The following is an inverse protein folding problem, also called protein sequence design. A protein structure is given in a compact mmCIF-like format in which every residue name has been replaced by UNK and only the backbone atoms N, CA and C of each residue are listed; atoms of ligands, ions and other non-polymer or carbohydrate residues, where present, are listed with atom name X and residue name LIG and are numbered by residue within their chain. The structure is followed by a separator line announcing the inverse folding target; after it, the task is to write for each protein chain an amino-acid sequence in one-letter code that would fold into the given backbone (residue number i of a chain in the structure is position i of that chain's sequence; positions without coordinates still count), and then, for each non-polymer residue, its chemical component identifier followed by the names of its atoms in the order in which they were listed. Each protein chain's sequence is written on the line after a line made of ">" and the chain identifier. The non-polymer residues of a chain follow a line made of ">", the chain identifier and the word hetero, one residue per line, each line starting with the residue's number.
data_IF_318877736709
#
_entry.id   IF_318877736709
#
_cell.length_a   1.000
_cell.length_b   1.000
_cell.length_c   1.000
_cell.angle_alpha   90.00
_cell.angle_beta   90.00
_cell.angle_gamma   90.00
#
_symmetry.space_group_name_H-M   'P 1'
#
loop_
_entity.id
_entity.type
_entity.pdbx_description
1 polymer ?
#
# COMPACT_ATOMS: atom_id res chain seq x y z
N UNK A 1 -29.26 -47.74 5.99
CA UNK A 1 -28.09 -47.33 5.41
C UNK A 1 -27.81 -45.95 5.88
N UNK A 2 -27.26 -45.01 6.45
CA UNK A 2 -27.21 -43.42 5.98
C UNK A 2 -26.49 -42.97 4.99
N UNK A 3 -26.65 -42.06 4.13
CA UNK A 3 -25.55 -41.77 3.28
C UNK A 3 -24.86 -40.68 3.85
N UNK A 4 -23.85 -40.31 4.28
CA UNK A 4 -22.34 -39.52 4.84
C UNK A 4 -22.28 -38.53 3.23
N UNK A 5 -22.90 -37.38 3.52
CA UNK A 5 -22.64 -36.48 2.48
C UNK A 5 -21.27 -35.94 3.09
N UNK A 6 -20.33 -36.07 2.00
CA UNK A 6 -18.82 -35.47 2.51
C UNK A 6 -18.63 -35.13 1.02
N UNK A 7 -18.46 -33.74 0.54
CA UNK A 7 -18.22 -33.28 -0.51
C UNK A 7 -18.83 -31.58 -0.80
N UNK A 8 -18.95 -31.12 0.06
CA UNK A 8 -19.57 -29.56 -0.05
C UNK A 8 -18.80 -28.25 0.19
N UNK A 9 -17.49 -28.42 0.47
CA UNK A 9 -16.25 -27.23 1.05
C UNK A 9 -15.91 -26.97 -0.14
N UNK A 10 -15.01 -28.12 -1.14
CA UNK A 10 -14.28 -27.61 -2.22
C UNK A 10 -14.54 -26.55 -3.07
N UNK A 11 -15.88 -26.74 -3.57
CA UNK A 11 -16.12 -26.26 -4.74
C UNK A 11 -16.56 -24.84 -3.94
N UNK A 12 -16.50 -24.17 -3.44
CA UNK A 12 -16.89 -23.00 -2.96
C UNK A 12 -15.79 -21.88 -3.03
N UNK A 13 -14.83 -22.18 -2.66
CA UNK A 13 -13.42 -22.09 -2.87
C UNK A 13 -13.04 -21.65 -4.39
N UNK A 14 -13.33 -22.78 -5.07
CA UNK A 14 -12.99 -23.03 -6.58
C UNK A 14 -13.63 -21.71 -6.99
N UNK A 15 -15.26 -21.53 -6.78
CA UNK A 15 -16.07 -20.07 -7.44
C UNK A 15 -15.45 -18.99 -6.77
N UNK A 16 -14.91 -18.72 -5.72
CA UNK A 16 -14.09 -17.81 -4.97
C UNK A 16 -13.15 -17.17 -5.68
N UNK A 17 -12.19 -18.08 -5.83
CA UNK A 17 -10.86 -18.13 -7.07
C UNK A 17 -10.95 -17.40 -8.41
N UNK A 18 -12.42 -18.04 -9.20
CA UNK A 18 -12.67 -18.33 -10.37
C UNK A 18 -13.35 -16.60 -10.41
N UNK A 19 -14.14 -16.36 -9.20
CA UNK A 19 -14.84 -15.02 -9.59
C UNK A 19 -13.85 -13.86 -9.41
N UNK A 20 -13.01 -14.20 -8.58
CA UNK A 20 -11.66 -13.38 -7.89
C UNK A 20 -11.17 -13.08 -9.57
N UNK A 21 -10.51 -14.09 -10.50
CA UNK A 21 -9.44 -13.71 -11.44
C UNK A 21 -10.63 -13.35 -12.68
N UNK A 22 -11.77 -13.19 -12.62
CA UNK A 22 -12.52 -13.15 -13.29
C UNK A 22 -12.89 -11.25 -13.43
N UNK A 23 -12.62 -10.91 -12.12
CA UNK A 23 -12.82 -9.69 -11.76
C UNK A 23 -11.11 -8.93 -11.93
N UNK A 24 -10.34 -9.20 -11.52
CA UNK A 24 -8.90 -8.61 -12.09
C UNK A 24 -9.04 -8.40 -13.59
N UNK A 25 -9.30 -9.87 -14.42
CA UNK A 25 -8.98 -9.82 -15.97
C UNK A 25 -10.15 -9.04 -16.62
N UNK A 26 -11.41 -7.94 -15.66
CA UNK A 26 -12.23 -7.62 -16.23
C UNK A 26 -11.15 -5.93 -16.97
N UNK A 27 -11.53 -5.79 -18.20
CA UNK A 27 -10.71 -4.07 -18.98
C UNK A 27 -10.56 -3.30 -17.66
N UNK A 28 -12.06 -2.92 -16.88
CA UNK A 28 -12.09 -1.98 -16.17
C UNK A 28 -11.10 -1.84 -15.05
N UNK A 29 -11.00 -3.05 -14.32
CA UNK A 29 -10.15 -3.41 -13.31
C UNK A 29 -8.77 -2.95 -14.05
N UNK A 30 -8.19 -3.31 -14.99
CA UNK A 30 -7.31 -3.32 -15.66
C UNK A 30 -6.98 -1.17 -15.53
N UNK A 31 -7.84 -1.12 -15.89
CA UNK A 31 -7.54 0.11 -16.66
C UNK A 31 -7.59 1.29 -15.22
N UNK A 32 -8.48 0.70 -14.46
CA UNK A 32 -8.77 1.51 -13.15
C UNK A 32 -7.13 1.16 -12.10
N UNK A 33 -6.92 -0.27 -12.18
CA UNK A 33 -5.30 -0.69 -11.20
C UNK A 33 -3.99 0.38 -12.60
N UNK A 34 -4.17 0.38 -13.35
CA UNK A 34 -3.20 1.04 -14.10
C UNK A 34 -3.20 2.33 -13.63
N UNK A 35 -3.98 3.60 -13.92
CA UNK A 35 -4.48 4.81 -13.62
C UNK A 35 -3.87 5.00 -11.57
N UNK A 36 -4.45 3.87 -10.93
CA UNK A 36 -3.94 3.95 -9.81
C UNK A 36 -2.62 3.67 -9.26
N UNK A 37 -1.62 2.83 -10.32
CA UNK A 37 -0.38 2.91 -10.05
C UNK A 37 0.33 3.58 -10.80
N UNK A 38 -0.16 4.74 -11.31
CA UNK A 38 0.03 5.96 -12.43
C UNK A 38 0.66 6.73 -11.75
N UNK A 39 -0.44 6.67 -10.63
CA UNK A 39 -0.75 8.15 -9.55
C UNK A 39 0.50 7.45 -8.35
N UNK A 40 0.06 6.45 -8.01
CA UNK A 40 1.15 6.43 -7.17
C UNK A 40 2.44 6.10 -7.57
N UNK A 41 2.85 6.02 -8.40
CA UNK A 41 4.30 6.05 -8.73
C UNK A 41 4.63 7.66 -8.38
N UNK A 42 4.01 8.80 -9.19
CA UNK A 42 4.17 9.95 -8.93
C UNK A 42 4.33 10.62 -7.67
N UNK A 43 3.48 9.82 -6.71
CA UNK A 43 3.00 9.96 -4.88
C UNK A 43 4.69 9.39 -4.67
N UNK A 44 4.95 8.17 -4.73
CA UNK A 44 6.40 7.86 -4.20
C UNK A 44 7.39 8.86 -5.03
N UNK A 45 7.65 8.87 -6.32
CA UNK A 45 8.53 10.04 -6.63
C UNK A 45 8.31 11.56 -5.84
N UNK A 46 7.58 11.98 -5.90
CA UNK A 46 7.38 13.11 -4.71
C UNK A 46 7.84 12.83 -3.66
N UNK A 47 7.86 11.64 -3.06
CA UNK A 47 8.42 11.24 -1.84
C UNK A 47 9.73 11.48 -1.59
N UNK A 48 10.46 10.53 -2.32
CA UNK A 48 11.43 9.96 -2.81
C UNK A 48 12.32 11.33 -2.71
N UNK A 49 11.64 12.66 -4.18
CA UNK A 49 12.34 13.79 -4.14
C UNK A 49 12.80 14.65 -3.03
N UNK A 50 11.22 14.45 -2.28
CA UNK A 50 11.29 14.95 -0.88
C UNK A 50 12.13 15.13 -0.11
N UNK A 51 12.38 13.55 0.48
CA UNK A 51 13.06 12.82 1.10
C UNK A 51 14.84 13.54 1.28
N UNK A 52 15.32 13.63 0.14
CA UNK A 52 16.24 14.24 -0.56
C UNK A 52 17.06 16.02 0.34
N UNK A 53 15.13 15.81 0.18
CA UNK A 53 15.70 17.61 1.07
C UNK A 53 15.33 17.55 2.76
N UNK A 54 13.99 16.91 3.26
CA UNK A 54 13.83 16.73 4.38
C UNK A 54 13.89 15.72 4.82
N UNK A 55 14.56 14.24 4.67
CA UNK A 55 14.47 12.88 5.46
C UNK A 55 15.32 13.22 6.46
N UNK A 56 16.49 14.03 6.91
CA UNK A 56 17.06 14.18 7.92
C UNK A 56 16.64 14.81 9.31
N UNK A 57 15.52 15.96 8.82
CA UNK A 57 14.79 16.89 9.67
C UNK A 57 13.39 15.63 10.16
N UNK A 58 13.07 14.99 8.77
CA UNK A 58 11.87 13.84 9.09
C UNK A 58 12.06 12.13 10.08
N UNK A 59 13.44 12.28 9.74
CA UNK A 59 13.97 11.37 10.76
C UNK A 59 13.55 11.02 11.98
N UNK A 60 13.95 12.17 12.55
CA UNK A 60 13.74 11.45 14.47
C UNK A 60 12.02 11.79 14.61
N UNK A 61 11.02 12.14 13.89
CA UNK A 61 9.90 12.24 13.77
C UNK A 61 9.10 10.88 13.57
N UNK A 62 9.72 10.22 12.02
CA UNK A 62 9.58 8.85 11.81
C UNK A 62 10.20 7.88 12.47
N UNK A 63 10.92 7.93 13.56
CA UNK A 63 11.46 7.15 14.28
C UNK A 63 11.03 6.89 15.67
N UNK A 64 10.20 8.29 15.45
CA UNK A 64 9.61 8.71 17.00
C UNK A 64 7.91 7.68 17.37
N UNK A 65 7.09 8.43 17.98
CA UNK A 65 5.88 7.97 18.12
C UNK A 65 5.04 7.98 17.16
N UNK A 66 4.12 6.55 16.67
CA UNK A 66 3.42 6.30 15.71
C UNK A 66 2.31 7.77 15.62
N UNK A 67 2.09 7.77 17.12
CA UNK A 67 0.93 8.59 17.10
C UNK A 67 0.58 9.80 16.90
N UNK A 68 2.22 10.03 17.11
CA UNK A 68 2.56 11.89 16.05
C UNK A 68 2.91 11.83 14.77
N UNK A 69 3.03 11.08 14.31
CA UNK A 69 2.62 11.02 12.73
C UNK A 69 1.25 10.23 12.05
N UNK A 70 0.76 10.36 12.95
CA UNK A 70 -0.99 10.67 12.94
C UNK A 70 -1.49 11.87 12.71
N UNK A 71 -1.05 12.68 13.68
CA UNK A 71 -1.51 13.85 14.25
C UNK A 71 -1.53 14.88 12.40
N UNK A 72 -1.86 16.17 12.29
CA UNK A 72 -2.22 16.60 11.64
C UNK A 72 -0.82 17.97 11.50
N UNK A 73 -0.25 18.33 12.55
CA UNK A 73 1.09 18.78 12.68
C UNK A 73 1.97 18.06 13.15
N UNK A 74 2.41 16.94 12.71
CA UNK A 74 3.34 16.20 13.28
C UNK A 74 5.01 16.63 12.98
N UNK A 75 5.16 17.60 12.53
CA UNK A 75 6.57 18.46 12.14
C UNK A 75 7.10 17.74 10.31
N UNK A 76 6.35 16.79 10.11
CA UNK A 76 6.95 16.38 9.00
C UNK A 76 6.59 17.17 7.78
N UNK A 77 7.77 17.77 7.01
CA UNK A 77 8.21 18.44 6.00
C UNK A 77 8.44 17.90 4.77
N UNK A 78 7.85 16.36 4.40
CA UNK A 78 7.67 15.81 3.36
C UNK A 78 6.61 16.17 2.62
N UNK A 79 6.91 16.54 1.57
CA UNK A 79 5.52 16.84 0.81
C UNK A 79 4.18 16.00 0.25
N UNK A 80 4.84 14.32 0.35
CA UNK A 80 3.99 13.31 0.31
C UNK A 80 3.60 13.27 2.01
N UNK A 81 3.66 14.02 2.87
CA UNK A 81 3.06 14.18 4.20
C UNK A 81 3.91 13.01 4.61
N UNK A 82 3.45 12.63 5.88
CA UNK A 82 4.29 11.62 7.31
C UNK A 82 4.10 9.88 6.41
N UNK A 83 3.44 9.40 5.91
CA UNK A 83 3.34 8.13 4.97
C UNK A 83 4.32 8.52 3.84
N UNK A 84 4.13 9.54 2.86
CA UNK A 84 5.33 9.29 2.16
C UNK A 84 7.04 9.40 2.84
N UNK A 85 7.13 10.28 3.96
CA UNK A 85 8.10 9.91 4.76
C UNK A 85 8.75 8.97 5.10
N UNK A 86 7.55 7.92 5.92
CA UNK A 86 7.96 6.60 6.23
C UNK A 86 8.22 6.03 5.11
N UNK A 87 7.58 5.89 4.11
CA UNK A 87 7.77 5.08 3.05
C UNK A 87 9.06 5.37 2.10
N UNK A 88 9.40 6.55 2.06
CA UNK A 88 10.87 7.07 1.28
C UNK A 88 11.79 6.37 2.39
N UNK A 89 11.97 6.58 3.74
CA UNK A 89 12.64 6.29 4.89
C UNK A 89 13.15 5.10 4.66
N UNK A 90 11.61 4.10 4.47
CA UNK A 90 11.91 2.68 5.12
C UNK A 90 12.95 2.53 3.36
N UNK A 91 12.30 2.69 2.55
CA UNK A 91 12.86 2.01 0.85
C UNK A 91 14.51 2.95 0.98
N UNK A 92 14.73 3.94 1.32
CA UNK A 92 16.22 4.68 0.66
C UNK A 92 17.15 3.95 2.22
N UNK A 93 16.69 3.99 3.15
CA UNK A 93 17.53 3.94 4.61
C UNK A 93 17.90 2.45 4.95
N UNK A 94 16.60 1.62 4.27
CA UNK A 94 16.13 -0.08 5.64
C UNK A 94 16.11 -1.09 3.62
N UNK A 95 16.40 -0.14 2.85
CA UNK A 95 16.22 -1.46 1.47
C UNK A 95 17.46 -1.35 0.64
N UNK A 96 17.92 0.01 0.53
CA UNK A 96 19.63 -0.11 -0.08
C UNK A 96 20.50 -0.13 1.27
#
# INVERSE_FOLDING_TARGET
>A
MPKKNTGKESSKQLSFFDDFVSFVTNETVHFVTGLLLVIFSVYVLLAFISFFFTGAADQSIVDGNSELLSSVNNGIKNYAGSRGAQLAHFLINNCF
#
